data_IF_061694507960
#
_entry.id   IF_061694507960
#
_cell.length_a   1.000
_cell.length_b   1.000
_cell.length_c   1.000
_cell.angle_alpha   90.00
_cell.angle_beta   90.00
_cell.angle_gamma   90.00
#
_symmetry.space_group_name_H-M   'P 1'
#
loop_
_entity.id
_entity.type
_entity.pdbx_description
1 polymer ?
#
# COMPACT_ATOMS: atom_id res chain seq x y z
N UNK A 1 -32.25 4.46 -8.25
CA UNK A 1 -31.59 3.19 -8.13
C UNK A 1 -31.91 3.15 -6.54
N UNK A 2 -32.68 1.88 -6.13
CA UNK A 2 -32.98 1.71 -4.78
C UNK A 2 -32.11 0.79 -4.12
N UNK A 3 -31.38 1.51 -3.25
CA UNK A 3 -30.09 1.13 -2.71
C UNK A 3 -30.38 1.55 -1.04
N UNK A 4 -28.97 0.34 -0.46
CA UNK A 4 -29.33 0.73 1.38
C UNK A 4 -29.11 2.03 1.55
N UNK A 5 -29.89 2.46 3.35
CA UNK A 5 -29.06 3.72 3.82
C UNK A 5 -27.62 3.87 3.82
N UNK A 6 -27.14 2.38 3.92
CA UNK A 6 -25.62 2.84 4.08
C UNK A 6 -25.15 3.07 2.75
N UNK A 7 -25.53 2.69 1.76
CA UNK A 7 -25.23 2.91 0.16
C UNK A 7 -25.63 4.19 -0.15
N UNK A 8 -26.59 5.23 0.49
CA UNK A 8 -26.83 6.43 0.51
C UNK A 8 -26.13 7.20 1.27
N UNK A 9 -25.43 6.90 2.58
CA UNK A 9 -24.48 7.78 3.33
C UNK A 9 -23.47 7.71 2.48
N UNK A 10 -22.86 6.60 1.64
CA UNK A 10 -21.52 6.64 1.58
C UNK A 10 -21.36 7.41 0.31
N UNK A 11 -22.46 7.43 -0.61
CA UNK A 11 -22.87 8.12 -2.07
C UNK A 11 -22.77 9.65 -1.74
N UNK A 12 -23.04 10.26 -0.50
CA UNK A 12 -23.23 11.95 -0.85
C UNK A 12 -21.96 12.19 -0.90
N UNK A 13 -21.82 13.46 -1.55
CA UNK A 13 -20.54 14.35 -1.79
C UNK A 13 -20.09 14.88 -0.44
N UNK A 14 -18.96 14.32 -0.19
CA UNK A 14 -18.34 15.11 1.08
C UNK A 14 -17.23 16.36 1.06
N UNK A 15 -17.38 17.08 1.73
CA UNK A 15 -16.23 18.28 1.47
C UNK A 15 -14.68 17.53 1.27
N UNK A 16 -14.37 16.89 1.80
CA UNK A 16 -12.88 15.86 1.44
C UNK A 16 -13.21 15.48 0.27
N UNK A 17 -14.50 14.62 0.25
CA UNK A 17 -14.32 14.08 -1.19
C UNK A 17 -14.45 14.86 -2.42
N UNK A 18 -14.88 15.99 -2.45
CA UNK A 18 -14.61 17.17 -3.20
C UNK A 18 -12.68 17.98 -2.94
N UNK A 19 -12.42 17.68 -2.10
CA UNK A 19 -10.79 18.11 -1.61
C UNK A 19 -10.27 17.20 -2.98
N UNK A 20 -10.27 15.75 -2.42
CA UNK A 20 -10.21 14.65 -3.27
C UNK A 20 -10.24 14.66 -4.76
N UNK A 21 -11.57 14.99 -5.17
CA UNK A 21 -11.51 15.26 -6.92
C UNK A 21 -10.91 16.29 -7.19
N UNK A 22 -10.42 17.62 -6.73
CA UNK A 22 -10.08 18.41 -7.04
C UNK A 22 -8.28 17.85 -7.04
N UNK A 23 -7.69 17.22 -6.11
CA UNK A 23 -6.18 17.10 -5.91
C UNK A 23 -6.23 16.01 -7.09
N UNK A 24 -6.90 15.14 -7.04
CA UNK A 24 -6.87 14.04 -8.86
C UNK A 24 -7.47 14.92 -10.26
N UNK A 25 -8.01 15.78 -10.16
CA UNK A 25 -7.99 16.67 -11.72
C UNK A 25 -6.76 17.53 -11.46
N UNK A 26 -6.20 18.02 -10.74
CA UNK A 26 -5.17 18.46 -10.45
C UNK A 26 -3.44 17.62 -10.69
N UNK A 27 -3.48 16.45 -10.23
CA UNK A 27 -2.71 15.43 -10.88
C UNK A 27 -2.57 14.88 -12.24
N UNK A 28 -3.72 14.73 -12.83
CA UNK A 28 -4.08 14.80 -14.60
C UNK A 28 -3.87 15.84 -15.28
N UNK A 29 -3.98 17.21 -14.85
CA UNK A 29 -3.44 18.25 -15.84
C UNK A 29 -2.36 18.41 -15.87
N UNK A 30 -2.09 19.43 -16.89
CA UNK A 30 -0.59 19.80 -17.49
C UNK A 30 0.21 20.99 -16.76
N UNK A 31 0.86 20.69 -15.76
CA UNK A 31 2.53 21.72 -15.32
C UNK A 31 2.33 23.32 -15.31
N UNK A 32 1.58 23.28 -14.31
CA UNK A 32 2.32 24.57 -13.72
C UNK A 32 1.96 24.39 -12.27
N UNK A 33 1.43 23.31 -11.62
CA UNK A 33 1.11 23.54 -10.49
C UNK A 33 2.05 23.13 -9.40
N UNK A 34 2.16 23.49 -8.06
CA UNK A 34 2.89 22.92 -6.96
C UNK A 34 2.19 21.64 -6.30
N UNK A 35 2.25 20.40 -6.46
CA UNK A 35 1.41 19.76 -6.11
C UNK A 35 2.24 19.47 -4.45
N UNK A 36 1.55 19.86 -3.61
CA UNK A 36 1.90 19.93 -1.77
C UNK A 36 0.91 19.63 -1.02
N UNK A 37 -0.64 18.73 -1.44
CA UNK A 37 -1.37 18.13 -0.83
C UNK A 37 -1.49 16.85 -0.99
N UNK A 38 -0.37 16.49 -1.65
CA UNK A 38 -0.90 15.27 -2.34
C UNK A 38 0.12 14.19 -0.76
N UNK A 39 -0.08 12.92 -0.69
CA UNK A 39 0.38 12.04 0.08
C UNK A 39 1.58 10.77 -0.21
N UNK A 40 1.21 10.59 -1.39
CA UNK A 40 2.61 9.98 -2.40
C UNK A 40 3.64 10.16 -1.79
N UNK A 41 4.59 9.10 -1.46
CA UNK A 41 5.91 8.91 -0.98
C UNK A 41 7.10 9.53 -1.98
N UNK A 42 8.21 10.56 -1.63
CA UNK A 42 8.89 11.00 -2.91
C UNK A 42 9.60 9.84 -3.29
N UNK A 43 9.97 9.90 -4.15
CA UNK A 43 10.89 9.07 -5.13
C UNK A 43 12.76 9.16 -4.68
N UNK A 44 12.87 8.14 -3.76
CA UNK A 44 14.47 8.05 -3.06
C UNK A 44 15.00 6.85 -4.08
N UNK A 45 15.55 7.50 -4.98
CA UNK A 45 16.92 6.81 -5.53
C UNK A 45 17.15 5.36 -4.72
N UNK A 46 17.94 5.05 -3.90
CA UNK A 46 18.26 4.35 -3.15
C UNK A 46 17.33 3.54 -2.34
N UNK A 47 16.16 3.63 -2.23
CA UNK A 47 15.04 2.71 -1.61
C UNK A 47 14.34 2.37 -2.66
N UNK A 48 14.25 3.12 -4.03
CA UNK A 48 14.06 2.06 -4.96
C UNK A 48 14.67 0.84 -5.55
N UNK A 49 16.39 1.34 -5.67
CA UNK A 49 17.33 0.28 -5.99
C UNK A 49 16.93 -0.48 -5.17
N UNK A 50 16.59 -0.85 -3.95
CA UNK A 50 16.41 -1.72 -2.63
C UNK A 50 15.07 -2.44 -2.80
N UNK A 51 14.17 -2.05 -3.49
CA UNK A 51 12.75 -2.70 -3.56
C UNK A 51 13.12 -3.12 -4.99
N UNK A 52 13.88 -3.07 -6.12
CA UNK A 52 14.30 -3.38 -7.57
C UNK A 52 15.05 -4.76 -6.97
N UNK A 53 16.03 -4.84 -5.81
CA UNK A 53 16.99 -6.03 -5.67
C UNK A 53 16.14 -6.93 -5.24
N UNK A 54 15.18 -6.18 -4.10
CA UNK A 54 14.44 -7.73 -3.65
C UNK A 54 13.06 -7.98 -4.75
N UNK A 55 12.54 -7.45 -5.60
CA UNK A 55 11.92 -8.32 -6.66
C UNK A 55 12.88 -9.16 -7.10
N UNK A 56 14.01 -8.76 -8.08
CA UNK A 56 14.66 -9.65 -8.91
C UNK A 56 15.30 -10.97 -7.85
N UNK A 57 15.74 -10.80 -6.75
CA UNK A 57 15.83 -11.73 -5.74
C UNK A 57 14.60 -12.89 -5.68
N UNK A 58 13.31 -12.24 -5.33
CA UNK A 58 12.21 -13.23 -5.87
C UNK A 58 11.91 -14.18 -6.90
N UNK A 59 12.57 -13.13 -8.08
CA UNK A 59 11.84 -13.96 -9.64
C UNK A 59 13.40 -14.82 -9.59
N UNK A 60 14.14 -15.02 -9.13
CA UNK A 60 15.22 -15.81 -8.91
C UNK A 60 15.35 -17.02 -8.22
N UNK A 61 14.25 -17.31 -7.14
CA UNK A 61 14.29 -18.12 -6.04
C UNK A 61 12.59 -18.73 -6.58
N UNK A 62 13.13 -19.82 -7.56
CA UNK A 62 12.19 -21.08 -8.02
C UNK A 62 10.72 -20.32 -8.39
N UNK A 63 10.00 -20.93 -7.35
CA UNK A 63 8.46 -20.10 -7.28
C UNK A 63 8.44 -19.36 -6.07
N UNK A 64 8.69 -17.98 -5.77
CA UNK A 64 8.46 -17.45 -4.77
C UNK A 64 7.98 -16.20 -5.24
N UNK A 65 8.50 -15.80 -5.83
CA UNK A 65 7.71 -14.77 -7.10
C UNK A 65 6.09 -15.52 -7.37
N UNK A 66 6.19 -16.91 -8.16
CA UNK A 66 4.63 -17.38 -8.46
C UNK A 66 3.90 -17.04 -7.43
N UNK A 67 3.90 -17.50 -6.14
CA UNK A 67 3.07 -17.97 -4.94
C UNK A 67 2.68 -16.36 -4.77
N UNK A 68 3.97 -15.38 -4.69
CA UNK A 68 3.45 -14.30 -4.06
C UNK A 68 2.40 -13.06 -4.38
N UNK A 69 2.28 -13.46 -6.25
CA UNK A 69 1.45 -12.84 -6.87
C UNK A 69 0.25 -13.33 -7.47
N UNK A 70 0.60 -15.00 -7.33
CA UNK A 70 -0.45 -15.45 -7.91
C UNK A 70 -1.35 -16.11 -7.08
N UNK A 71 -0.86 -16.32 -5.77
CA UNK A 71 -1.72 -17.20 -4.89
C UNK A 71 -2.46 -16.12 -3.63
N UNK A 72 -3.39 -16.33 -3.03
CA UNK A 72 -3.96 -15.97 -1.88
C UNK A 72 -3.02 -15.91 -0.29
N UNK A 73 -3.04 -15.36 0.10
CA UNK A 73 -2.65 -15.50 1.50
C UNK A 73 -4.17 -15.74 2.22
N UNK A 74 -3.77 -16.47 3.63
CA UNK A 74 -4.77 -17.00 5.17
C UNK A 74 -5.54 -15.47 4.74
N UNK A 75 -6.69 -15.25 5.23
CA UNK A 75 -7.12 -14.27 5.33
C UNK A 75 -6.41 -13.20 7.09
N UNK A 76 -5.45 -14.07 7.32
CA UNK A 76 -4.71 -13.04 8.61
C UNK A 76 -3.39 -12.50 7.90
N UNK A 77 -2.95 -12.77 6.10
CA UNK A 77 -1.63 -13.10 5.56
C UNK A 77 -0.60 -13.80 5.94
N UNK A 78 0.35 -13.14 4.72
CA UNK A 78 1.33 -14.21 4.51
C UNK A 78 2.30 -14.68 6.29
N UNK A 79 2.38 -16.20 6.48
CA UNK A 79 2.48 -16.62 7.63
C UNK A 79 3.70 -16.30 7.72
N UNK A 80 5.05 -16.22 6.77
CA UNK A 80 5.97 -15.70 6.70
C UNK A 80 6.27 -14.50 6.99
N UNK A 81 6.17 -13.73 6.34
CA UNK A 81 5.95 -12.08 6.81
C UNK A 81 5.52 -11.68 8.15
N UNK A 82 4.22 -12.50 8.79
CA UNK A 82 3.58 -11.82 10.17
C UNK A 82 5.10 -11.94 10.90
N UNK A 83 5.36 -13.16 11.04
CA UNK A 83 6.59 -13.80 11.62
C UNK A 83 7.73 -12.99 11.54
N UNK A 84 8.19 -12.52 10.39
CA UNK A 84 9.25 -11.94 10.31
C UNK A 84 9.13 -10.54 10.78
N UNK A 85 7.93 -9.52 10.77
CA UNK A 85 7.23 -8.35 11.08
C UNK A 85 7.58 -8.47 12.71
N UNK A 86 6.91 -9.95 13.79
CA UNK A 86 7.08 -10.09 15.16
C UNK A 86 8.37 -9.87 15.34
N UNK A 87 9.46 -11.01 14.47
CA UNK A 87 10.71 -10.71 14.94
C UNK A 87 11.58 -9.54 14.79
N UNK A 88 11.24 -8.71 13.59
CA UNK A 88 11.65 -7.37 14.02
C UNK A 88 11.10 -6.56 14.88
N UNK A 89 10.23 -6.97 15.60
CA UNK A 89 9.19 -5.97 17.08
C UNK A 89 10.18 -6.59 17.93
N UNK A 90 10.13 -7.41 17.95
CA UNK A 90 10.73 -8.05 19.55
C UNK A 90 12.02 -7.68 19.54
N UNK A 91 13.02 -7.60 18.40
CA UNK A 91 14.59 -7.23 18.24
C UNK A 91 14.53 -5.62 18.66
N UNK A 92 13.97 -5.43 17.66
CA UNK A 92 13.80 -3.51 18.06
C UNK A 92 13.53 -2.62 19.11
N UNK A 93 12.26 -3.37 19.86
CA UNK A 93 11.58 -3.15 20.74
C UNK A 93 11.22 -3.98 21.74
N UNK A 94 11.48 -5.05 22.03
CA UNK A 94 11.19 -6.28 23.06
C UNK A 94 10.03 -6.72 23.02
N UNK A 95 9.31 -6.36 22.40
CA UNK A 95 8.05 -6.82 22.26
C UNK A 95 7.71 -7.99 22.21
N UNK A 96 7.06 -8.90 22.69
CA UNK A 96 6.86 -10.84 23.06
C UNK A 96 5.65 -10.53 22.18
N UNK A 97 5.50 -10.37 21.19
CA UNK A 97 4.45 -10.15 20.17
C UNK A 97 4.21 -11.55 19.31
N UNK A 98 3.61 -12.65 19.37
CA UNK A 98 3.75 -13.68 18.20
C UNK A 98 2.83 -13.75 17.26
N UNK A 99 2.74 -14.43 15.90
CA UNK A 99 1.25 -14.27 14.93
C UNK A 99 0.39 -15.38 15.55
#
# INVERSE_FOLDING_TARGET
>A
MNVSKFGRKIAVQSGIGQLMDDLGAALAGHRDMLMLGGGNPAHIPAMEQRFRRSMVAMLEDGGRFDRAVGNYDPPQGSHVFCEAVAGLLKEQFGWNISR
#
